data_IF_005430588992
#
_entry.id   IF_005430588992
#
_cell.length_a   1.000
_cell.length_b   1.000
_cell.length_c   1.000
_cell.angle_alpha   90.00
_cell.angle_beta   90.00
_cell.angle_gamma   90.00
#
_symmetry.space_group_name_H-M   'P 1'
#
loop_
_entity.id
_entity.type
_entity.pdbx_description
1 polymer ?
#
# COMPACT_ATOMS: atom_id res chain seq x y z
N UNK A 1 8.99 17.69 23.12
CA UNK A 1 9.55 18.54 22.02
C UNK A 1 9.07 18.28 20.82
N UNK A 2 8.85 19.02 19.80
CA UNK A 2 8.21 18.54 18.30
C UNK A 2 9.60 19.00 17.43
N UNK A 3 9.79 18.09 16.50
CA UNK A 3 10.92 18.34 16.03
C UNK A 3 10.04 18.42 14.35
N UNK A 4 10.25 19.55 13.76
CA UNK A 4 9.43 19.71 12.37
C UNK A 4 10.04 18.86 11.33
N UNK A 5 9.33 18.93 10.94
CA UNK A 5 10.01 17.94 9.56
C UNK A 5 9.43 18.90 8.24
N UNK A 6 10.38 19.00 7.16
CA UNK A 6 9.78 20.17 6.26
C UNK A 6 9.70 19.94 5.07
N UNK A 7 9.47 19.76 4.41
CA UNK A 7 9.56 19.20 2.67
C UNK A 7 7.97 18.91 1.87
N UNK A 8 7.62 19.92 0.78
CA UNK A 8 6.88 20.27 -0.18
C UNK A 8 6.50 18.69 -0.99
N UNK A 9 4.99 18.41 -1.05
CA UNK A 9 5.02 17.05 -1.61
C UNK A 9 3.64 16.63 -1.91
N UNK A 10 2.76 17.38 -2.24
CA UNK A 10 1.05 16.71 -2.63
C UNK A 10 0.51 15.72 -1.97
N UNK A 11 1.51 14.52 -0.80
CA UNK A 11 0.73 13.42 0.12
C UNK A 11 0.39 13.62 1.42
N UNK A 12 -0.12 14.40 2.03
CA UNK A 12 -0.54 14.29 3.57
C UNK A 12 -0.71 13.39 3.94
N UNK A 13 0.23 12.10 4.40
CA UNK A 13 -0.47 11.25 5.09
C UNK A 13 0.26 11.08 6.26
N UNK A 14 0.15 12.35 7.22
CA UNK A 14 0.45 12.31 8.34
C UNK A 14 -0.79 12.82 9.30
N UNK A 15 -1.62 11.99 10.50
CA UNK A 15 -2.17 11.99 11.55
C UNK A 15 -3.36 11.73 10.94
N UNK A 16 -4.35 10.69 11.65
CA UNK A 16 -5.61 10.81 12.01
C UNK A 16 -6.50 11.77 11.51
N UNK A 17 -7.97 11.27 10.46
CA UNK A 17 -8.52 11.29 10.14
C UNK A 17 -8.90 12.66 9.95
N UNK A 18 -9.51 12.98 8.67
CA UNK A 18 -9.98 14.05 7.88
C UNK A 18 -8.63 14.99 7.28
N UNK A 19 -8.52 14.69 5.96
CA UNK A 19 -8.33 15.59 5.07
C UNK A 19 -8.47 15.37 3.46
N UNK A 20 -9.31 14.54 2.97
CA UNK A 20 -8.92 14.13 1.72
C UNK A 20 -10.19 15.46 1.04
N UNK A 21 -9.88 16.44 1.14
CA UNK A 21 -10.51 17.61 0.63
C UNK A 21 -9.76 18.22 -0.94
N UNK A 22 -10.77 17.69 -1.87
CA UNK A 22 -11.04 18.38 -2.34
C UNK A 22 -12.22 18.16 -3.41
N UNK A 23 -13.42 18.93 -3.08
CA UNK A 23 -14.75 18.84 -4.10
C UNK A 23 -15.59 18.18 -4.77
N UNK A 24 -16.68 17.44 -3.91
CA UNK A 24 -17.98 17.08 -4.39
C UNK A 24 -18.55 16.90 -2.60
N UNK A 25 -19.77 17.17 -2.93
CA UNK A 25 -20.98 16.98 -1.70
C UNK A 25 -21.65 15.47 -2.51
N UNK A 26 -20.60 14.54 -2.40
CA UNK A 26 -21.22 13.55 -2.19
C UNK A 26 -21.00 12.76 -0.88
N UNK A 27 -21.84 12.59 -0.19
CA UNK A 27 -22.11 11.53 1.04
C UNK A 27 -21.34 10.77 1.13
N UNK A 28 -20.50 11.17 2.20
CA UNK A 28 -18.84 10.83 2.83
C UNK A 28 -19.11 9.10 2.67
N UNK A 29 -18.68 8.26 1.89
CA UNK A 29 -18.08 7.48 1.76
C UNK A 29 -16.96 6.82 2.92
N UNK A 30 -16.77 6.22 3.62
CA UNK A 30 -15.69 6.25 4.59
C UNK A 30 -14.66 5.62 3.70
N UNK A 31 -13.55 6.23 3.38
CA UNK A 31 -12.30 6.00 2.66
C UNK A 31 -11.95 4.91 3.28
N UNK A 32 -12.08 3.62 3.14
CA UNK A 32 -11.36 2.65 3.92
C UNK A 32 -9.84 2.30 3.89
N UNK A 33 -9.64 2.71 2.44
CA UNK A 33 -7.86 1.79 2.32
C UNK A 33 -7.55 3.37 1.03
N UNK A 34 -6.32 4.18 1.24
CA UNK A 34 -5.64 4.55 1.23
C UNK A 34 -4.33 4.32 0.07
N UNK A 35 -4.20 5.05 -0.92
CA UNK A 35 -2.20 4.65 -1.59
C UNK A 35 -1.86 4.76 -0.85
N UNK A 36 -0.49 4.15 -0.17
CA UNK A 36 0.31 4.15 0.25
C UNK A 36 0.38 2.99 1.67
N UNK A 37 -1.31 2.92 1.57
CA UNK A 37 -1.33 1.82 3.12
C UNK A 37 -1.29 0.58 3.09
N UNK A 38 -0.28 0.00 3.87
CA UNK A 38 -0.35 -1.72 4.12
C UNK A 38 -1.75 -2.51 4.94
N UNK A 39 -1.84 -3.27 3.85
CA UNK A 39 -2.88 -4.25 4.23
C UNK A 39 -2.57 -5.31 4.69
N UNK A 40 -3.34 -6.24 6.06
CA UNK A 40 -3.05 -7.78 6.00
C UNK A 40 -4.38 -8.05 5.38
N UNK A 41 -3.96 -9.08 4.79
CA UNK A 41 -5.34 -10.16 3.43
C UNK A 41 -4.64 -11.22 4.83
N UNK A 42 -6.14 -12.46 5.04
CA UNK A 42 -5.67 -12.97 5.54
C UNK A 42 -5.74 -14.32 3.52
N UNK A 43 -4.62 -14.67 3.81
CA UNK A 43 -4.25 -16.37 3.20
C UNK A 43 -5.56 -16.84 2.65
N UNK A 44 -6.20 -17.05 1.58
CA UNK A 44 -7.78 -17.69 1.41
C UNK A 44 -7.53 -19.36 1.39
N UNK A 45 -8.34 -19.58 2.02
CA UNK A 45 -8.34 -21.40 2.60
C UNK A 45 -7.33 -21.73 3.17
N UNK A 46 -7.02 -21.31 4.28
CA UNK A 46 -6.20 -22.82 4.24
C UNK A 46 -6.99 -23.79 4.99
N UNK A 47 -6.11 -25.24 4.59
CA UNK A 47 -6.77 -26.27 5.04
C UNK A 47 -6.30 -26.72 6.60
N UNK A 48 -7.40 -25.90 7.51
CA UNK A 48 -6.86 -26.56 9.14
C UNK A 48 -5.37 -25.77 9.82
N UNK A 49 -4.36 -25.57 9.54
CA UNK A 49 -3.24 -25.37 10.07
C UNK A 49 -2.38 -23.70 10.27
N UNK A 50 -3.15 -23.18 9.01
CA UNK A 50 -2.17 -21.90 8.42
C UNK A 50 -2.87 -20.57 8.60
N UNK A 51 -2.79 -19.61 9.47
CA UNK A 51 -3.28 -18.49 9.85
C UNK A 51 -2.02 -17.17 9.61
N UNK A 52 -1.45 -17.60 8.34
CA UNK A 52 -0.81 -16.85 7.33
C UNK A 52 -1.77 -15.83 6.89
N UNK A 53 -1.07 -14.70 7.23
CA UNK A 53 -1.51 -13.35 7.00
C UNK A 53 -0.61 -12.83 6.15
N UNK A 54 -1.42 -12.36 4.73
CA UNK A 54 -0.32 -11.80 3.75
C UNK A 54 -0.18 -10.13 3.80
N UNK A 55 0.85 -9.40 3.52
CA UNK A 55 0.62 -8.33 3.77
C UNK A 55 1.12 -7.70 2.14
N UNK A 56 0.46 -6.60 1.64
CA UNK A 56 0.42 -5.76 0.61
C UNK A 56 0.21 -4.86 0.78
N UNK A 57 0.77 -3.44 -0.16
CA UNK A 57 0.61 -2.29 -0.42
C UNK A 57 -0.31 -1.78 -1.34
N UNK A 58 -1.23 -0.94 -1.02
CA UNK A 58 -1.86 -0.10 -1.71
C UNK A 58 -1.31 0.45 -2.71
N UNK A 59 -1.75 0.51 -4.12
CA UNK A 59 -0.91 1.36 -5.09
C UNK A 59 -1.95 2.62 -5.60
N UNK A 60 -3.05 1.62 -6.03
CA UNK A 60 -4.41 2.52 -6.09
C UNK A 60 -4.51 3.55 -5.51
N UNK A 61 -5.26 4.90 -6.29
CA UNK A 61 -5.73 5.90 -5.58
C UNK A 61 -7.14 5.68 -4.75
N UNK A 62 -7.34 6.10 -4.38
CA UNK A 62 -8.51 6.66 -3.70
C UNK A 62 -10.19 6.13 -4.16
N UNK A 63 -10.14 7.26 -5.07
CA UNK A 63 -10.87 7.19 -5.99
C UNK A 63 -11.73 5.81 -7.08
N UNK A 64 -10.06 5.43 -6.84
CA UNK A 64 -10.54 3.54 -8.18
C UNK A 64 -10.90 2.69 -6.45
N UNK A 65 -10.78 2.84 -5.52
CA UNK A 65 -10.30 1.60 -4.30
C UNK A 65 -11.79 1.50 -4.17
N UNK A 66 -12.93 3.09 -4.29
CA UNK A 66 -14.28 3.52 -3.54
C UNK A 66 -15.59 2.65 -5.05
N UNK A 67 -14.54 2.80 -5.58
CA UNK A 67 -15.52 1.50 -7.02
C UNK A 67 -15.58 0.12 -6.77
N UNK A 68 -14.76 -0.72 -5.67
CA UNK A 68 -14.44 -1.51 -5.33
C UNK A 68 -13.51 -2.49 -5.53
N UNK A 69 -12.30 -2.48 -6.34
CA UNK A 69 -11.31 -3.05 -6.49
C UNK A 69 -10.03 -1.95 -6.16
N UNK A 70 -9.07 -2.49 -5.35
CA UNK A 70 -7.72 -1.96 -5.39
C UNK A 70 -6.79 -3.30 -5.65
N UNK A 71 -5.93 -2.17 -6.50
CA UNK A 71 -4.66 -2.18 -7.22
C UNK A 71 -3.36 -2.37 -5.58
N UNK A 72 -3.25 -3.79 -5.74
CA UNK A 72 -1.93 -4.19 -4.37
C UNK A 72 -0.86 -4.34 -4.76
N UNK A 73 0.15 -4.61 -3.95
CA UNK A 73 1.42 -5.34 -4.07
C UNK A 73 1.74 -5.74 -3.10
N UNK A 74 2.01 -7.06 -3.03
CA UNK A 74 1.96 -8.05 -2.25
C UNK A 74 3.72 -7.72 -1.41
N UNK A 75 3.88 -7.80 -0.22
CA UNK A 75 5.10 -7.66 0.48
C UNK A 75 6.26 -9.08 0.77
N UNK A 76 6.77 -9.73 0.14
CA UNK A 76 7.54 -10.30 1.15
C UNK A 76 8.45 -10.53 1.83
N UNK A 77 8.90 -11.09 3.07
CA UNK A 77 9.96 -10.84 4.05
C UNK A 77 11.11 -11.92 3.48
N UNK A 78 10.92 -12.91 2.77
CA UNK A 78 11.67 -13.54 2.12
C UNK A 78 12.75 -13.03 1.74
N UNK A 79 14.63 -13.56 1.79
CA UNK A 79 16.04 -12.78 1.34
C UNK A 79 15.90 -13.13 -0.15
N UNK A 80 15.38 -13.73 -0.20
CA UNK A 80 15.51 -14.18 -2.28
C UNK A 80 14.56 -13.01 -2.96
N UNK A 81 14.57 -11.64 -2.61
CA UNK A 81 13.63 -11.00 -3.70
C UNK A 81 14.70 -10.28 -4.57
N UNK A 82 15.76 -10.38 -4.18
CA UNK A 82 16.90 -9.70 -5.29
C UNK A 82 17.07 -9.88 -6.60
N UNK A 83 16.18 -11.28 -6.75
CA UNK A 83 16.00 -11.68 -7.59
C UNK A 83 15.10 -10.37 -9.03
N UNK A 84 14.24 -9.83 -8.01
CA UNK A 84 13.54 -8.95 -8.28
C UNK A 84 13.76 -7.64 -8.11
N UNK A 85 15.15 -7.47 -8.08
CA UNK A 85 16.08 -5.84 -7.71
C UNK A 85 14.78 -4.94 -8.26
N UNK A 86 14.71 -5.03 -9.82
CA UNK A 86 14.66 -4.00 -10.70
C UNK A 86 13.19 -3.65 -10.54
N UNK A 87 12.61 -4.23 -9.51
CA UNK A 87 10.60 -4.00 -9.45
C UNK A 87 10.34 -4.36 -8.08
N UNK A 88 11.47 -4.70 -7.48
CA UNK A 88 11.23 -4.87 -5.59
C UNK A 88 11.50 -3.36 -5.37
N UNK A 89 10.79 -3.13 -4.14
CA UNK A 89 10.57 -1.72 -3.48
C UNK A 89 11.01 -2.03 -1.81
N UNK A 90 12.47 -2.13 -1.46
CA UNK A 90 13.06 -2.44 -0.13
C UNK A 90 11.92 -1.43 0.55
N UNK A 91 11.39 -2.18 2.02
CA UNK A 91 10.95 -1.50 3.32
C UNK A 91 12.32 -1.51 4.33
N UNK A 92 13.25 -1.85 4.15
CA UNK A 92 14.01 -2.01 5.49
C UNK A 92 14.30 -0.55 5.95
N UNK A 93 14.89 0.18 5.17
CA UNK A 93 14.94 1.62 5.49
C UNK A 93 13.99 2.70 5.23
N UNK A 94 12.59 1.62 5.37
CA UNK A 94 11.64 3.09 5.09
C UNK A 94 11.10 3.63 6.71
N UNK A 95 11.35 3.21 7.65
CA UNK A 95 10.69 3.33 9.15
C UNK A 95 9.78 2.51 8.99
N UNK A 96 9.25 1.85 8.34
CA UNK A 96 8.10 1.13 8.49
C UNK A 96 8.45 0.20 9.76
N UNK A 97 7.18 -0.52 9.82
CA UNK A 97 7.01 -1.73 10.88
C UNK A 97 7.28 -3.05 10.50
N UNK A 98 6.66 -3.32 9.20
CA UNK A 98 6.13 -4.55 8.30
C UNK A 98 7.97 -4.53 7.36
N UNK A 99 8.90 -5.66 7.41
CA UNK A 99 10.15 -5.59 7.02
C UNK A 99 9.46 -5.86 5.91
N UNK A 100 10.87 -6.50 4.78
CA UNK A 100 11.09 -6.92 3.68
C UNK A 100 10.90 -6.24 2.21
N UNK A 101 10.41 -6.39 1.49
CA UNK A 101 10.06 -5.87 -0.36
C UNK A 101 8.54 -6.01 -1.04
N UNK A 102 8.41 -4.90 -1.23
CA UNK A 102 7.13 -4.78 -2.19
C UNK A 102 7.65 -4.89 -3.77
N UNK A 103 6.75 -6.12 -4.04
CA UNK A 103 7.12 -7.10 -5.19
C UNK A 103 5.68 -6.09 -6.11
N UNK A 104 6.40 -5.23 -6.87
CA UNK A 104 5.58 -4.42 -7.84
C UNK A 104 5.30 -5.27 -9.28
N UNK A 105 6.38 -6.52 -9.50
CA UNK A 105 5.82 -7.64 -10.45
C UNK A 105 4.50 -8.62 -10.44
N UNK A 106 4.49 -8.32 -8.93
CA UNK A 106 3.17 -9.45 -8.55
C UNK A 106 1.99 -8.32 -8.03
N UNK A 107 1.66 -7.54 -8.64
CA UNK A 107 0.95 -6.75 -8.10
C UNK A 107 -0.81 -7.77 -8.70
N UNK A 108 -1.86 -6.94 -8.04
CA UNK A 108 -2.79 -8.03 -7.66
C UNK A 108 -4.07 -6.73 -7.78
N UNK A 109 -5.21 -6.76 -8.62
CA UNK A 109 -6.78 -6.47 -8.54
C UNK A 109 -7.46 -7.47 -7.44
N UNK A 110 -7.55 -6.45 -6.14
CA UNK A 110 -8.27 -7.42 -5.07
C UNK A 110 -9.29 -6.62 -4.38
N UNK A 111 -10.38 -7.06 -4.08
CA UNK A 111 -11.39 -6.45 -3.17
C UNK A 111 -10.88 -6.86 -1.97
N UNK A 112 -10.21 -5.77 -1.04
CA UNK A 112 -10.13 -5.69 -0.05
C UNK A 112 -10.84 -5.21 0.89
N UNK A 113 -12.01 -5.10 0.77
CA UNK A 113 -13.54 -4.86 1.50
C UNK A 113 -14.04 -6.53 1.91
N UNK A 114 -14.03 -7.36 0.83
CA UNK A 114 -14.84 -8.80 1.15
C UNK A 114 -13.89 -9.57 1.07
N UNK A 115 -12.89 -9.74 1.36
CA UNK A 115 -11.49 -10.29 2.16
C UNK A 115 -11.10 -9.78 3.64
N UNK A 116 -12.02 -8.97 4.43
CA UNK A 116 -11.71 -8.40 5.88
C UNK A 116 -10.20 -7.83 5.97
N UNK A 117 -10.05 -7.23 4.67
CA UNK A 117 -8.67 -6.87 4.36
C UNK A 117 -8.19 -5.52 5.75
N UNK A 118 -7.42 -5.48 6.73
CA UNK A 118 -6.84 -4.84 7.84
C UNK A 118 -5.71 -3.83 7.75
N UNK A 119 -6.30 -2.03 7.48
CA UNK A 119 -4.99 -1.76 7.45
C UNK A 119 -4.01 -1.40 9.02
N UNK A 120 -2.58 -1.60 8.46
CA UNK A 120 -1.78 -2.19 9.54
C UNK A 120 -0.97 -0.68 10.01
N UNK A 121 -0.27 0.26 8.92
CA UNK A 121 0.07 0.89 8.24
C UNK A 121 0.24 1.67 7.55
N UNK A 122 1.10 3.01 7.84
CA UNK A 122 0.94 3.74 6.08
C UNK A 122 2.55 3.95 5.76
N UNK A 123 2.87 4.34 4.27
CA UNK A 123 4.80 3.85 4.34
C UNK A 123 4.76 5.51 3.69
N UNK A 124 5.86 5.70 3.98
CA UNK A 124 6.51 7.07 3.48
C UNK A 124 6.19 7.61 2.13
N UNK A 125 5.55 8.78 1.67
CA UNK A 125 5.55 9.24 0.41
C UNK A 125 6.92 8.50 -0.49
N UNK A 126 7.99 8.81 -0.26
CA UNK A 126 8.99 8.19 -0.97
C UNK A 126 9.34 6.87 -1.46
N UNK A 127 8.75 5.49 -0.51
CA UNK A 127 8.41 4.21 -1.19
C UNK A 127 7.05 4.46 -2.10
N UNK A 128 6.60 5.29 -1.84
CA UNK A 128 5.21 5.34 -2.50
C UNK A 128 5.25 5.91 -3.90
N UNK A 129 6.18 6.70 -4.04
CA UNK A 129 7.00 7.54 -5.41
C UNK A 129 7.88 6.14 -6.00
N UNK A 130 8.15 5.46 -5.28
CA UNK A 130 9.41 4.95 -6.04
C UNK A 130 8.80 3.62 -6.59
N UNK A 131 7.81 2.98 -5.67
CA UNK A 131 6.58 1.83 -6.17
C UNK A 131 5.93 2.66 -7.34
N UNK A 132 5.25 3.61 -7.51
CA UNK A 132 4.62 3.82 -8.65
C UNK A 132 5.91 3.97 -10.17
N UNK A 133 7.21 4.84 -9.88
CA UNK A 133 7.69 5.02 -10.31
C UNK A 133 8.35 3.84 -11.19
N UNK A 134 8.73 2.51 -10.69
CA UNK A 134 9.05 1.20 -10.93
C UNK A 134 7.95 0.78 -12.08
N UNK A 135 6.46 0.73 -11.31
CA UNK A 135 5.10 0.43 -11.82
C UNK A 135 5.10 0.86 -13.50
N UNK A 136 5.30 2.54 -13.40
CA UNK A 136 5.45 3.29 -14.82
C UNK A 136 6.13 2.37 -15.39
N UNK A 137 7.62 1.98 -15.30
CA UNK A 137 8.77 1.21 -16.25
C UNK A 137 7.78 -0.12 -17.22
N UNK A 138 6.94 -0.99 -15.81
CA UNK A 138 6.45 -1.84 -16.44
C UNK A 138 5.08 -1.37 -17.24
N UNK A 139 4.73 -0.17 -17.55
CA UNK A 139 3.49 -0.16 -18.51
C UNK A 139 3.83 0.98 -19.76
N UNK A 140 5.10 1.99 -19.50
CA UNK A 140 5.33 3.26 -20.73
C UNK A 140 6.97 1.95 -20.96
N UNK A 141 7.48 1.80 -22.04
CA UNK A 141 8.72 1.67 -22.43
C UNK A 141 10.02 2.79 -22.65
#
# INVERSE_FOLDING_TARGET
MRSRCPGTGRYPCLANFTLCREGSILKRRKVKFCRGDIVHLPAGAATESSTDTLAALVLSPVEFNNIGLALVAPITQETDYRRFAGFAVDLTNAGTATKGAVLINMIRNMDLDARDAKKVECVPDEIVQDALARLKTFVEP
#
